data_IF_166599960186
#
_entry.id   IF_166599960186
#
_cell.length_a   1.000
_cell.length_b   1.000
_cell.length_c   1.000
_cell.angle_alpha   90.00
_cell.angle_beta   90.00
_cell.angle_gamma   90.00
#
_symmetry.space_group_name_H-M   'P 1'
#
loop_
_entity.id
_entity.type
_entity.pdbx_description
1 polymer ?
#
# COMPACT_ATOMS: atom_id res chain seq x y z
N UNK A 1 16.87 7.65 0.19
CA UNK A 1 16.88 7.96 1.38
C UNK A 1 15.80 6.43 2.15
N UNK A 2 16.12 6.16 2.93
CA UNK A 2 15.39 4.51 3.55
C UNK A 2 14.29 5.60 4.13
N UNK A 3 12.87 5.04 3.78
CA UNK A 3 11.74 5.41 5.01
C UNK A 3 12.37 5.51 6.83
N UNK A 4 11.64 6.53 7.01
CA UNK A 4 11.83 6.31 8.52
C UNK A 4 10.25 6.02 9.15
N UNK A 5 10.45 4.57 9.26
CA UNK A 5 9.14 3.82 9.83
C UNK A 5 9.56 4.08 11.74
N UNK A 6 8.12 4.72 11.67
CA UNK A 6 8.05 4.92 13.59
C UNK A 6 7.50 3.58 14.46
N UNK A 7 8.32 3.21 15.22
CA UNK A 7 8.17 1.55 15.90
C UNK A 7 6.40 2.07 16.92
N UNK A 8 6.24 3.15 17.12
CA UNK A 8 5.16 3.46 18.27
C UNK A 8 4.32 4.92 17.64
N UNK A 9 2.95 4.80 17.62
CA UNK A 9 1.95 5.59 17.91
C UNK A 9 0.86 5.32 16.54
N UNK A 10 -0.21 6.24 16.37
CA UNK A 10 -1.17 6.29 15.72
C UNK A 10 -0.50 5.92 13.43
N UNK A 11 0.48 6.33 13.54
CA UNK A 11 1.03 5.94 12.23
C UNK A 11 2.02 4.81 12.20
N UNK A 12 2.29 4.39 13.04
CA UNK A 12 3.43 3.57 12.98
C UNK A 12 2.83 1.50 12.80
N UNK A 13 2.90 1.11 11.35
CA UNK A 13 3.09 0.02 10.71
C UNK A 13 2.88 -1.51 11.50
N UNK A 14 1.58 -2.18 11.43
CA UNK A 14 1.66 -3.64 12.53
C UNK A 14 2.96 -4.24 12.26
N UNK A 15 3.51 -4.94 13.23
CA UNK A 15 4.57 -5.23 14.02
C UNK A 15 4.38 -6.53 14.48
N UNK A 16 5.00 -7.47 14.21
CA UNK A 16 5.12 -9.33 15.08
C UNK A 16 6.37 -9.39 15.15
N UNK A 17 7.10 -9.52 16.15
CA UNK A 17 8.22 -9.87 16.32
C UNK A 17 9.37 -8.80 16.02
N UNK A 18 8.80 -7.62 15.97
CA UNK A 18 10.15 -6.59 15.16
C UNK A 18 9.70 -5.95 13.84
N UNK A 19 9.20 -7.88 12.80
CA UNK A 19 9.29 -7.27 11.35
C UNK A 19 8.30 -6.94 11.24
N UNK A 20 7.53 -6.83 9.83
CA UNK A 20 6.37 -5.73 9.74
C UNK A 20 5.29 -7.16 8.78
N UNK A 21 4.23 -7.00 9.45
CA UNK A 21 3.20 -7.79 9.07
C UNK A 21 2.24 -7.30 7.56
N UNK A 22 1.78 -8.32 6.65
CA UNK A 22 1.04 -8.26 5.57
C UNK A 22 -0.06 -9.11 5.41
N UNK A 23 -1.28 -9.41 6.34
CA UNK A 23 -2.08 -10.20 6.11
C UNK A 23 -2.56 -10.60 4.71
N UNK A 24 -2.68 -9.84 3.76
CA UNK A 24 -2.97 -10.12 2.12
C UNK A 24 -1.93 -9.09 1.52
N UNK A 25 -1.91 -9.72 0.38
CA UNK A 25 -0.95 -9.99 -0.78
C UNK A 25 -0.35 -8.38 -1.44
N UNK A 26 -1.64 -7.39 -1.44
CA UNK A 26 -2.12 -6.25 -1.78
C UNK A 26 -1.06 -4.98 -0.84
N UNK A 27 -1.08 -5.80 0.37
CA UNK A 27 -0.62 -4.76 1.84
C UNK A 27 1.14 -4.31 1.59
N UNK A 28 1.72 -5.44 1.10
CA UNK A 28 3.01 -5.38 0.93
C UNK A 28 3.49 -4.30 -0.12
N UNK A 29 2.52 -4.55 -1.00
CA UNK A 29 2.38 -4.12 -2.73
C UNK A 29 1.93 -2.09 -2.17
N UNK A 30 0.82 -2.31 -1.30
CA UNK A 30 0.78 -0.49 -0.88
C UNK A 30 2.23 -0.24 -0.39
N UNK A 31 2.81 -0.83 0.72
CA UNK A 31 3.49 -0.36 1.31
C UNK A 31 5.10 0.03 0.38
N UNK A 32 5.20 -1.10 -0.71
CA UNK A 32 6.42 -0.78 -1.32
C UNK A 32 5.99 0.65 -1.92
N UNK A 33 5.39 0.67 -2.93
CA UNK A 33 5.16 1.51 -3.48
C UNK A 33 5.28 3.08 -2.90
N UNK A 34 4.50 3.31 -1.60
CA UNK A 34 4.77 4.42 -0.80
C UNK A 34 6.83 4.37 -0.37
N UNK A 35 7.12 3.69 -0.08
CA UNK A 35 8.54 3.63 -0.01
C UNK A 35 9.21 4.22 -1.19
N UNK A 36 8.91 3.33 -2.49
CA UNK A 36 9.74 3.87 -3.53
C UNK A 36 9.31 5.40 -4.03
N UNK A 37 8.37 5.47 -3.90
CA UNK A 37 8.04 7.06 -4.45
C UNK A 37 8.31 7.91 -3.40
N UNK A 38 8.59 7.85 -1.78
CA UNK A 38 9.60 8.58 -0.89
C UNK A 38 11.17 8.53 -1.28
N UNK A 39 11.41 7.34 -1.79
CA UNK A 39 12.72 7.48 -1.95
C UNK A 39 12.86 7.63 -3.62
N UNK A 40 11.96 7.93 -4.38
CA UNK A 40 12.33 8.37 -5.55
C UNK A 40 12.18 10.21 -5.38
N UNK A 41 11.66 10.33 -4.54
CA UNK A 41 11.33 12.14 -3.49
C UNK A 41 10.09 12.61 -4.74
N UNK A 42 9.11 11.74 -4.92
CA UNK A 42 7.62 12.31 -5.80
C UNK A 42 7.14 13.08 -4.00
N UNK A 43 7.66 12.31 -2.82
CA UNK A 43 6.98 13.38 -1.50
C UNK A 43 7.92 13.54 -0.60
N UNK A 44 7.58 13.92 0.50
CA UNK A 44 8.40 13.83 1.82
C UNK A 44 7.38 13.07 2.84
N UNK A 45 8.47 12.46 3.25
CA UNK A 45 8.01 11.41 3.78
C UNK A 45 7.42 11.91 5.66
N UNK A 46 7.33 12.69 5.90
CA UNK A 46 6.73 13.81 7.19
C UNK A 46 5.42 14.12 6.43
N UNK A 47 5.09 14.21 5.21
CA UNK A 47 3.66 14.99 4.58
C UNK A 47 3.49 13.39 4.38
N UNK A 48 3.63 12.53 4.22
CA UNK A 48 2.84 11.12 3.87
C UNK A 48 2.29 10.83 5.49
N UNK A 49 3.39 10.76 6.05
CA UNK A 49 2.86 10.56 8.08
C UNK A 49 1.60 11.55 8.32
N UNK A 50 1.44 12.47 8.05
CA UNK A 50 0.98 13.92 8.20
C UNK A 50 -0.56 13.41 7.84
N UNK A 51 -0.71 12.69 6.01
CA UNK A 51 -2.21 12.69 5.79
C UNK A 51 -2.52 11.32 6.31
N UNK A 52 -1.54 10.02 6.78
CA UNK A 52 -1.76 8.71 7.64
C UNK A 52 -2.50 9.50 8.62
N UNK A 53 -1.74 10.38 9.73
CA UNK A 53 -2.40 10.59 11.16
C UNK A 53 -4.28 10.84 10.68
N UNK A 54 -3.78 11.77 9.50
CA UNK A 54 -5.32 12.37 9.55
C UNK A 54 -6.21 11.27 9.11
N UNK A 55 -6.33 10.37 8.46
CA UNK A 55 -7.22 9.30 7.89
C UNK A 55 -7.45 8.64 9.30
N UNK A 56 -6.55 8.46 9.79
CA UNK A 56 -6.85 7.25 11.19
C UNK A 56 -7.70 7.89 12.07
N UNK A 57 -7.37 9.57 12.53
CA UNK A 57 -8.29 10.48 13.08
C UNK A 57 -9.36 10.72 12.55
N UNK A 58 -9.50 10.42 11.81
CA UNK A 58 -10.78 10.60 11.00
C UNK A 58 -11.69 9.34 11.32
N UNK A 59 -11.26 8.38 11.06
CA UNK A 59 -11.70 7.11 11.19
C UNK A 59 -12.12 7.25 12.59
N UNK A 60 -11.12 6.43 13.66
CA UNK A 60 -11.70 7.14 15.18
C UNK A 60 -12.40 8.39 14.89
N UNK A 61 -13.07 9.18 14.86
CA UNK A 61 -13.63 10.49 14.98
C UNK A 61 -15.38 9.73 13.88
N UNK A 62 -15.14 8.88 13.49
CA UNK A 62 -16.46 8.54 12.48
C UNK A 62 -17.50 7.65 13.48
N UNK A 63 -18.94 7.62 13.65
CA UNK A 63 -19.43 7.02 14.34
C UNK A 63 -19.24 5.56 13.90
N UNK A 64 -19.41 4.54 14.99
CA UNK A 64 -18.91 3.25 14.62
C UNK A 64 -19.89 2.67 13.40
N UNK A 65 -19.57 2.30 12.34
CA UNK A 65 -19.73 1.53 10.99
C UNK A 65 -19.70 0.33 11.28
N UNK A 66 -20.14 -0.64 10.47
CA UNK A 66 -19.85 -2.48 10.77
C UNK A 66 -18.54 -2.34 9.81
N UNK A 67 -17.65 -1.76 9.31
CA UNK A 67 -16.53 -1.80 8.71
C UNK A 67 -15.50 -1.73 9.95
N UNK A 68 -14.68 -3.01 9.35
CA UNK A 68 -13.79 -3.53 10.18
C UNK A 68 -12.20 -2.66 9.56
N UNK A 69 -11.62 -2.32 11.08
CA UNK A 69 -10.73 -1.40 10.90
C UNK A 69 -9.32 -2.08 10.22
N UNK A 70 -8.38 -1.68 9.19
CA UNK A 70 -7.75 -1.82 8.20
C UNK A 70 -6.88 -0.98 7.92
N UNK A 71 -5.49 -1.07 8.66
CA UNK A 71 -4.17 -0.24 8.46
C UNK A 71 -3.75 0.28 7.37
N UNK A 72 -3.67 -0.79 6.41
CA UNK A 72 -3.17 -0.38 4.96
C UNK A 72 -4.11 -0.04 3.94
N UNK A 73 -5.37 0.32 4.35
CA UNK A 73 -6.34 0.79 3.49
C UNK A 73 -6.27 2.32 3.98
N UNK A 74 -5.96 2.91 5.36
CA UNK A 74 -5.67 4.12 5.29
C UNK A 74 -4.37 4.56 4.87
N UNK A 75 -3.30 3.53 5.01
CA UNK A 75 -1.90 4.08 4.64
C UNK A 75 -2.34 4.32 2.93
N UNK A 76 -3.13 2.99 2.16
CA UNK A 76 -2.84 3.40 0.78
C UNK A 76 -3.41 4.92 0.35
N UNK A 77 -4.51 5.40 0.79
CA UNK A 77 -5.32 6.16 0.81
C UNK A 77 -4.80 7.66 0.90
N UNK A 78 -3.81 7.48 2.22
CA UNK A 78 -2.87 8.63 2.21
C UNK A 78 -2.18 8.39 1.18
N UNK A 79 -1.50 7.51 1.02
CA UNK A 79 -0.71 8.12 -0.50
C UNK A 79 -1.54 8.27 -1.33
N UNK A 80 -2.64 8.11 -1.74
CA UNK A 80 -3.55 9.45 -2.76
C UNK A 80 -3.79 10.06 -2.71
N UNK A 81 -4.16 10.52 -1.45
CA UNK A 81 -3.68 12.05 -0.89
C UNK A 81 -2.58 12.95 -1.06
N UNK A 82 -1.90 12.44 -1.04
CA UNK A 82 -0.59 12.98 -1.02
C UNK A 82 0.00 13.12 -2.71
N UNK A 83 -0.53 12.32 -3.42
CA UNK A 83 -0.15 12.40 -5.02
C UNK A 83 -1.08 13.22 -5.77
N UNK A 84 -2.25 13.70 -5.10
CA UNK A 84 -3.34 14.35 -5.40
C UNK A 84 -2.83 15.58 -5.23
N UNK A 85 -2.59 15.54 -4.37
CA UNK A 85 -2.26 17.54 -3.90
C UNK A 85 -1.00 17.69 -4.60
N UNK A 86 -0.20 16.57 -4.66
CA UNK A 86 1.27 16.89 -5.57
C UNK A 86 1.13 17.50 -6.71
N UNK A 87 0.33 16.94 -7.78
CA UNK A 87 0.53 16.93 -9.13
C UNK A 87 0.33 15.95 -9.38
N UNK A 88 1.02 14.96 -9.53
CA UNK A 88 1.96 13.90 -9.95
C UNK A 88 1.18 12.61 -10.44
N UNK A 89 -0.70 12.51 -10.10
CA UNK A 89 -0.88 11.44 -10.60
C UNK A 89 -2.79 12.35 -10.24
N UNK A 90 -3.40 12.50 -11.43
CA UNK A 90 -4.84 12.26 -11.05
C UNK A 90 -5.49 11.29 -10.60
N UNK A 91 -6.55 11.77 -9.26
CA UNK A 91 -7.19 10.37 -8.92
C UNK A 91 -7.74 9.68 -9.53
N UNK A 92 -8.43 10.50 -10.95
CA UNK A 92 -9.18 10.11 -11.68
C UNK A 92 -8.35 8.71 -13.03
N UNK A 93 -6.93 9.12 -13.00
CA UNK A 93 -6.61 8.53 -13.73
C UNK A 93 -5.92 6.72 -12.84
N UNK A 94 -5.76 7.10 -11.87
CA UNK A 94 -5.67 5.93 -10.56
C UNK A 94 -6.44 5.13 -11.00
N UNK A 95 -7.84 5.71 -10.02
CA UNK A 95 -8.69 5.41 -10.51
C UNK A 95 -9.18 4.24 -11.95
N UNK A 96 -9.24 5.02 -12.68
CA UNK A 96 -9.29 4.31 -14.19
C UNK A 96 -8.16 3.07 -14.48
N UNK A 97 -6.93 3.24 -14.18
CA UNK A 97 -5.63 2.47 -14.04
C UNK A 97 -6.19 0.75 -13.44
N UNK A 98 -6.46 1.47 -11.64
CA UNK A 98 -7.05 0.08 -11.06
C UNK A 98 -7.85 -0.43 -11.21
N UNK A 99 -9.60 0.22 -12.12
CA UNK A 99 -10.24 -0.69 -12.95
C UNK A 99 -9.66 -1.78 -14.18
N UNK A 100 -9.14 -0.60 -14.45
CA UNK A 100 -8.07 -1.40 -15.79
C UNK A 100 -7.51 -2.47 -15.50
N UNK A 101 -6.82 -3.15 -14.19
CA UNK A 101 -6.08 -3.95 -13.54
C UNK A 101 -6.96 -4.85 -12.69
N UNK A 102 -7.87 -4.48 -12.18
CA UNK A 102 -9.04 -5.20 -11.69
C UNK A 102 -10.16 -6.02 -12.49
N UNK A 103 -9.80 -5.48 -13.95
CA UNK A 103 -11.21 -6.02 -15.12
C UNK A 103 -10.50 -7.19 -15.98
N UNK A 104 -8.47 -7.20 -15.90
CA UNK A 104 -7.54 -8.41 -16.19
C UNK A 104 -8.34 -9.73 -15.53
N UNK A 105 -8.40 -10.98 -16.80
CA UNK A 105 -8.29 -11.97 -16.01
C UNK A 105 -7.30 -12.57 -15.62
N UNK A 106 -7.02 -13.21 -14.16
CA UNK A 106 -6.21 -13.87 -13.78
C UNK A 106 -5.92 -15.26 -14.00
N UNK A 107 -5.14 -14.76 -15.61
CA UNK A 107 -4.43 -16.47 -16.64
C UNK A 107 -3.38 -16.05 -16.61
N UNK A 108 -2.79 -16.98 -15.53
CA UNK A 108 -1.36 -18.25 -15.48
C UNK A 108 -0.28 -17.85 -16.76
N UNK A 109 0.40 -16.97 -16.03
CA UNK A 109 1.90 -17.79 -17.01
C UNK A 109 3.12 -18.60 -15.74
N UNK A 110 2.53 -19.97 -15.82
CA UNK A 110 3.18 -20.81 -15.42
C UNK A 110 4.04 -21.25 -16.73
N UNK A 111 4.94 -21.31 -17.14
CA UNK A 111 5.57 -22.41 -18.09
C UNK A 111 5.88 -23.59 -16.69
N UNK A 112 4.85 -24.49 -17.25
CA UNK A 112 4.90 -26.00 -17.37
C UNK A 112 6.03 -26.72 -17.66
N UNK A 113 7.19 -26.37 -17.29
CA UNK A 113 8.38 -27.53 -17.45
C UNK A 113 8.74 -28.81 -17.27
N UNK A 114 7.88 -28.95 -17.55
CA UNK A 114 7.95 -30.67 -16.87
C UNK A 114 9.34 -31.16 -18.16
N UNK A 115 10.20 -31.60 -17.27
CA UNK A 115 11.52 -32.09 -18.15
C UNK A 115 12.03 -33.48 -16.91
N UNK A 116 10.76 -34.12 -16.68
CA UNK A 116 11.39 -35.79 -16.16
C UNK A 116 12.61 -35.80 -17.76
N UNK A 117 13.79 -36.12 -17.39
CA UNK A 117 15.17 -36.72 -17.58
C UNK A 117 15.51 -38.02 -17.00
N UNK A 118 15.15 -38.78 -16.73
CA UNK A 118 15.66 -40.21 -16.47
C UNK A 118 15.90 -41.58 -17.31
N UNK A 119 16.40 -42.49 -17.68
CA UNK A 119 17.89 -42.67 -17.18
C UNK A 119 18.72 -42.96 -18.22
N UNK A 120 20.55 -43.31 -17.50
CA UNK A 120 20.93 -44.05 -18.55
C UNK A 120 22.05 -44.94 -17.16
#
# INVERSE_FOLDING_TARGET
MSAPLNAEGPAAPPRSNGELVFAEPWESRAFGMAVTLYETGVFTWPRFQAALIARIAAWEAAPAEDECWSYYRHWLGALEDVLADGGTVFAGEVTARARALASRPTGHDHPDGHGHGRPH
#
